data_IF_666691291928
#
_entry.id   IF_666691291928
#
_cell.length_a   1.000
_cell.length_b   1.000
_cell.length_c   1.000
_cell.angle_alpha   90.00
_cell.angle_beta   90.00
_cell.angle_gamma   90.00
#
_symmetry.space_group_name_H-M   'P 1'
#
loop_
_entity.id
_entity.type
_entity.pdbx_description
1 polymer ?
#
# COMPACT_ATOMS: atom_id res chain seq x y z
N UNK A 1 -8.17 -1.81 -14.02
CA UNK A 1 -7.06 -1.36 -14.18
C UNK A 1 -6.19 -2.19 -13.40
N UNK A 2 -4.75 -2.93 -13.28
CA UNK A 2 -4.18 -3.21 -12.32
C UNK A 2 -2.69 -2.45 -12.29
N UNK A 3 -2.52 -2.32 -10.98
CA UNK A 3 -1.05 -2.11 -10.80
C UNK A 3 -0.45 -3.33 -9.95
N UNK A 4 0.75 -2.65 -10.16
CA UNK A 4 2.15 -3.79 -9.06
C UNK A 4 2.39 -2.88 -8.29
N UNK A 5 2.55 -2.97 -6.58
CA UNK A 5 2.94 -2.69 -6.29
C UNK A 5 4.34 -3.22 -5.60
N UNK A 6 5.82 -2.32 -5.17
CA UNK A 6 6.70 -2.92 -4.52
C UNK A 6 6.65 -2.71 -3.33
N UNK A 7 7.35 -3.57 -2.07
CA UNK A 7 7.17 -3.81 -1.05
C UNK A 7 8.46 -3.84 -0.65
N UNK A 8 9.16 -3.13 0.85
CA UNK A 8 10.22 -3.62 1.46
C UNK A 8 9.58 -2.77 2.71
N UNK A 9 11.18 -3.51 3.51
CA UNK A 9 11.31 -3.01 5.12
C UNK A 9 11.47 -1.69 5.40
N UNK A 10 10.47 -1.22 5.98
CA UNK A 10 11.10 0.55 6.17
C UNK A 10 11.99 0.14 7.47
N UNK A 11 13.57 0.61 7.17
CA UNK A 11 14.76 1.19 7.77
C UNK A 11 14.57 1.49 9.25
N UNK A 12 14.83 0.59 10.11
CA UNK A 12 15.05 1.20 11.84
C UNK A 12 13.17 0.77 12.48
N UNK A 13 12.17 -0.45 11.52
CA UNK A 13 11.25 -0.45 12.12
C UNK A 13 11.15 -2.03 12.18
N UNK A 14 10.15 -2.64 13.05
CA UNK A 14 10.23 -3.95 12.51
C UNK A 14 9.08 -4.48 12.05
N UNK A 15 7.86 -3.96 11.74
CA UNK A 15 6.80 -4.55 11.01
C UNK A 15 6.09 -3.57 10.38
N UNK A 16 7.15 -2.57 9.86
CA UNK A 16 6.66 -1.63 8.85
C UNK A 16 7.22 -1.09 7.62
N UNK A 17 6.15 -1.70 6.20
CA UNK A 17 6.71 -2.06 5.42
C UNK A 17 6.45 -0.89 4.29
N UNK A 18 7.55 -0.07 3.22
CA UNK A 18 7.38 0.86 2.37
C UNK A 18 6.99 0.27 1.36
N UNK A 19 5.40 0.58 0.60
CA UNK A 19 4.63 0.17 -0.37
C UNK A 19 4.83 1.32 -1.41
N UNK A 20 5.28 0.71 -2.45
CA UNK A 20 5.47 1.61 -3.48
C UNK A 20 4.56 1.50 -4.50
N UNK A 21 3.43 2.27 -4.82
CA UNK A 21 2.63 2.28 -6.11
C UNK A 21 2.83 3.87 -7.12
N UNK A 22 2.55 3.03 -8.74
CA UNK A 22 2.70 4.39 -9.61
C UNK A 22 2.52 5.20 -9.44
N UNK A 23 1.67 5.57 -8.02
CA UNK A 23 1.05 7.17 -7.49
C UNK A 23 1.81 7.42 -6.31
N UNK A 24 2.47 6.79 -5.81
CA UNK A 24 3.78 7.45 -4.10
C UNK A 24 3.88 6.04 -3.45
N UNK A 25 4.63 6.22 -2.32
CA UNK A 25 4.86 5.28 -1.32
C UNK A 25 4.36 5.45 0.03
N UNK A 26 3.69 4.22 0.10
CA UNK A 26 2.97 4.65 2.13
C UNK A 26 3.27 3.83 3.14
N UNK A 27 3.12 3.50 3.69
CA UNK A 27 3.57 3.28 4.93
C UNK A 27 2.54 2.21 5.67
N UNK A 28 3.09 0.74 5.60
CA UNK A 28 1.70 -0.51 6.05
C UNK A 28 2.46 -0.70 7.19
N UNK A 29 1.27 -1.66 7.77
CA UNK A 29 2.25 -2.77 8.70
C UNK A 29 2.03 -4.05 8.56
N UNK A 30 2.90 -5.23 8.56
CA UNK A 30 3.19 -6.29 8.36
C UNK A 30 1.83 -7.26 8.22
N UNK A 31 1.32 -6.68 9.36
CA UNK A 31 0.14 -7.61 9.39
C UNK A 31 -1.58 -7.45 8.63
N UNK A 32 -1.05 -6.47 8.49
CA UNK A 32 -2.30 -5.51 7.16
C UNK A 32 -1.78 -6.46 5.91
N UNK A 33 -0.71 -5.97 5.58
CA UNK A 33 -0.07 -6.61 4.53
C UNK A 33 -0.33 -8.39 4.10
N UNK A 34 -0.04 -8.83 5.11
CA UNK A 34 -0.33 -10.30 5.19
C UNK A 34 -1.88 -10.86 5.12
N UNK A 35 -2.34 -9.62 5.89
CA UNK A 35 -4.22 -10.07 5.85
C UNK A 35 -4.80 -10.00 3.96
N UNK A 36 -3.89 -8.91 3.71
CA UNK A 36 -4.61 -9.18 2.23
C UNK A 36 -3.71 -9.84 1.33
N UNK A 37 -2.75 -10.01 1.36
CA UNK A 37 -1.86 -10.33 0.38
C UNK A 37 -1.34 -11.90 0.23
N UNK A 38 -1.62 -12.60 1.81
CA UNK A 38 -1.32 -13.71 2.42
C UNK A 38 0.35 -14.19 2.98
N UNK A 39 0.12 -15.01 3.81
CA UNK A 39 1.66 -15.54 4.38
C UNK A 39 2.53 -15.85 3.27
N UNK A 40 2.51 -15.70 1.63
CA UNK A 40 3.32 -16.15 0.74
C UNK A 40 4.24 -15.48 0.37
N UNK A 41 3.33 -13.95 0.16
CA UNK A 41 4.11 -12.66 0.07
C UNK A 41 4.38 -12.46 1.10
N UNK A 42 4.51 -12.63 2.28
CA UNK A 42 4.79 -12.30 3.43
C UNK A 42 6.61 -12.77 3.27
N UNK A 43 6.27 -13.75 2.95
CA UNK A 43 7.87 -15.09 3.31
C UNK A 43 9.13 -14.51 2.09
N UNK A 44 7.95 -14.18 0.53
CA UNK A 44 9.24 -13.19 -0.37
C UNK A 44 9.80 -11.91 0.61
N UNK A 45 9.19 -11.51 1.39
CA UNK A 45 9.74 -10.15 2.32
C UNK A 45 10.89 -10.67 3.14
N UNK A 46 10.67 -11.80 3.54
CA UNK A 46 11.69 -12.43 4.94
C UNK A 46 12.86 -12.63 4.03
N UNK A 47 12.75 -13.44 3.19
CA UNK A 47 13.80 -14.22 2.28
C UNK A 47 14.63 -13.28 1.61
N UNK A 48 14.02 -11.94 0.87
CA UNK A 48 14.92 -11.70 -0.34
C UNK A 48 14.79 -9.28 0.25
N UNK A 49 13.82 -9.24 1.53
CA UNK A 49 13.82 -7.93 2.00
C UNK A 49 12.84 -7.22 0.32
N UNK A 50 12.19 -7.62 -0.05
CA UNK A 50 11.55 -7.09 -1.20
C UNK A 50 10.26 -8.55 -1.41
N UNK A 51 8.90 -7.70 -2.13
CA UNK A 51 8.22 -8.16 -3.27
C UNK A 51 7.47 -7.17 -3.78
N UNK A 52 6.97 -7.59 -4.84
CA UNK A 52 6.05 -7.85 -5.79
C UNK A 52 4.68 -8.11 -5.92
N UNK A 53 3.17 -7.10 -5.44
CA UNK A 53 2.05 -7.65 -5.35
C UNK A 53 1.36 -7.24 -6.69
N UNK A 54 0.49 -7.32 -7.20
CA UNK A 54 -0.08 -7.43 -8.40
C UNK A 54 -1.96 -6.95 -7.86
N UNK A 55 -2.44 -5.66 -7.47
CA UNK A 55 -3.61 -5.44 -7.42
C UNK A 55 -4.61 -4.92 -8.09
N UNK A 56 -5.94 -4.66 -7.79
CA UNK A 56 -6.95 -3.70 -8.62
C UNK A 56 -6.37 -2.61 -7.91
N UNK A 57 -6.49 -1.64 -9.16
CA UNK A 57 -6.07 -0.04 -8.80
C UNK A 57 -7.61 0.27 -8.26
N UNK A 58 -7.18 1.10 -7.17
CA UNK A 58 -8.48 2.13 -6.59
C UNK A 58 -8.78 2.96 -8.09
N UNK A 59 -10.42 3.47 -8.24
CA UNK A 59 -10.19 4.21 -9.06
C UNK A 59 -9.62 5.50 -8.73
N UNK A 60 -9.12 6.76 -9.34
CA UNK A 60 -8.63 7.69 -8.72
C UNK A 60 -10.09 8.07 -8.19
N UNK A 61 -10.15 8.47 -7.11
CA UNK A 61 -11.38 9.36 -5.88
C UNK A 61 -10.96 10.93 -7.03
N UNK A 62 -12.04 11.42 -7.62
CA UNK A 62 -12.02 12.50 -7.89
C UNK A 62 -11.96 13.14 -6.35
N UNK A 63 -11.25 15.00 -6.45
CA UNK A 63 -10.84 15.70 -5.52
C UNK A 63 -12.73 15.57 -4.98
N UNK A 64 -12.35 15.51 -3.94
CA UNK A 64 -13.86 16.31 -2.77
C UNK A 64 -13.60 17.39 -2.83
N UNK A 65 -14.18 18.41 -4.26
CA UNK A 65 -14.60 19.69 -3.70
C UNK A 65 -15.54 20.51 -2.84
N UNK A 66 -15.13 20.96 -1.84
CA UNK A 66 -15.98 21.30 -0.49
C UNK A 66 -17.08 22.03 -0.92
N UNK A 67 -18.37 21.53 -1.24
CA UNK A 67 -19.25 22.68 -1.77
C UNK A 67 -19.85 23.47 -0.19
N UNK A 68 -19.24 25.01 -0.70
CA UNK A 68 -19.18 25.71 0.81
C UNK A 68 -20.56 25.37 1.54
N UNK A 69 -20.96 25.17 2.35
CA UNK A 69 -22.30 25.37 2.95
C UNK A 69 -22.56 27.25 3.38
N UNK A 70 -23.44 27.02 2.40
CA UNK A 70 -24.03 28.72 3.35
C UNK A 70 -25.38 28.09 3.97
N UNK A 71 -25.50 28.62 4.86
CA UNK A 71 -26.97 28.21 5.76
C UNK A 71 -27.31 30.04 6.09
N UNK A 72 -28.68 29.49 5.21
CA UNK A 72 -29.55 31.09 5.09
C UNK A 72 -30.08 31.02 6.33
#
# INVERSE_FOLDING_TARGET
MTETLHVRWKPGTLDTLLVTSPHGTLDWNVLIFERIYGAQAVAQLYLTGRASVTRVALPAEAPINTVTARVA
#
